data_IF_427067292771
#
_entry.id   IF_427067292771
#
_cell.length_a   1.000
_cell.length_b   1.000
_cell.length_c   1.000
_cell.angle_alpha   90.00
_cell.angle_beta   90.00
_cell.angle_gamma   90.00
#
_symmetry.space_group_name_H-M   'P 1'
#
loop_
_entity.id
_entity.type
_entity.pdbx_description
1 polymer ?
#
# COMPACT_ATOMS: atom_id res chain seq x y z
N UNK A 1 11.95 -10.93 37.79
CA UNK A 1 12.42 -9.57 36.51
C UNK A 1 12.15 -9.61 34.93
N UNK A 2 11.13 -8.79 35.03
CA UNK A 2 11.09 -8.56 33.39
C UNK A 2 12.15 -7.61 32.85
N UNK A 3 12.43 -8.32 32.02
CA UNK A 3 13.19 -7.22 31.26
C UNK A 3 12.20 -5.99 30.53
N UNK A 4 12.06 -4.56 30.99
CA UNK A 4 11.18 -3.33 30.05
C UNK A 4 12.04 -3.36 28.74
N UNK A 5 12.16 -4.16 27.67
CA UNK A 5 12.36 -4.00 26.57
C UNK A 5 11.95 -2.47 26.20
N UNK A 6 12.98 -1.68 26.33
CA UNK A 6 12.67 0.11 25.50
C UNK A 6 12.73 -0.24 23.89
N UNK A 7 11.39 -0.66 23.63
CA UNK A 7 10.58 -0.65 22.25
C UNK A 7 10.67 1.37 21.75
N UNK A 8 11.76 1.99 21.40
CA UNK A 8 10.86 2.99 20.75
C UNK A 8 10.10 2.95 19.86
N UNK A 9 8.80 3.64 19.92
CA UNK A 9 7.71 3.98 19.27
C UNK A 9 7.74 4.49 17.72
N UNK A 10 7.38 3.27 16.81
CA UNK A 10 7.68 3.65 15.38
C UNK A 10 7.19 4.90 15.05
N UNK A 11 7.34 6.21 14.91
CA UNK A 11 6.82 7.19 14.52
C UNK A 11 6.94 7.10 12.98
N UNK A 12 5.51 6.65 12.47
CA UNK A 12 5.54 7.38 10.85
C UNK A 12 4.29 8.22 10.85
N UNK A 13 4.78 9.51 9.85
CA UNK A 13 4.48 11.01 9.59
C UNK A 13 3.71 10.53 8.20
N UNK A 14 2.64 10.95 8.19
CA UNK A 14 1.97 10.90 6.57
C UNK A 14 1.93 12.01 6.20
N UNK A 15 2.58 12.73 4.95
CA UNK A 15 2.90 13.45 4.13
C UNK A 15 1.54 13.87 3.04
N UNK A 16 1.34 12.56 2.43
CA UNK A 16 0.00 12.93 1.22
C UNK A 16 -0.52 11.49 1.33
N UNK A 17 -2.17 12.03 0.95
CA UNK A 17 -2.89 11.02 0.20
C UNK A 17 -3.27 11.20 -0.87
N UNK A 18 -3.29 10.06 -2.14
CA UNK A 18 -4.13 10.96 -3.36
C UNK A 18 -4.79 9.14 -3.75
N UNK A 19 -5.21 9.08 -4.58
CA UNK A 19 -6.25 8.06 -5.32
C UNK A 19 -5.42 7.92 -6.48
N UNK A 20 -4.72 6.61 -6.67
CA UNK A 20 -4.53 6.38 -8.42
C UNK A 20 -5.59 5.38 -8.85
N UNK A 21 -5.88 6.16 -9.85
CA UNK A 21 -7.08 5.39 -10.57
C UNK A 21 -6.34 4.70 -11.59
N UNK A 22 -6.96 3.70 -12.80
CA UNK A 22 -6.55 3.49 -13.98
C UNK A 22 -6.25 4.62 -14.98
N UNK A 23 -5.25 4.41 -16.09
CA UNK A 23 -4.99 5.41 -16.76
C UNK A 23 -5.66 5.72 -17.66
N UNK A 24 -6.49 4.45 -18.45
CA UNK A 24 -7.66 4.23 -19.46
C UNK A 24 -8.93 4.51 -18.49
N UNK A 25 -9.90 4.54 -19.24
CA UNK A 25 -11.35 4.83 -18.86
C UNK A 25 -11.46 3.07 -19.23
N UNK A 26 -12.22 2.60 -18.19
CA UNK A 26 -12.84 1.55 -17.45
C UNK A 26 -14.53 1.43 -17.78
N UNK A 27 -14.81 0.33 -18.11
CA UNK A 27 -16.54 0.21 -18.16
C UNK A 27 -16.79 -0.15 -16.94
N UNK A 28 -18.24 0.62 -16.24
CA UNK A 28 -18.37 -0.06 -15.11
C UNK A 28 -19.11 -1.64 -15.27
N UNK A 29 -18.62 -1.76 -14.28
CA UNK A 29 -19.83 -3.33 -14.11
C UNK A 29 -19.43 -4.10 -12.63
N UNK A 30 -19.94 -4.94 -12.63
CA UNK A 30 -20.10 -5.41 -11.41
C UNK A 30 -19.13 -7.08 -11.26
N UNK A 31 -17.95 -7.67 -10.78
CA UNK A 31 -17.66 -8.62 -10.71
C UNK A 31 -17.83 -9.44 -9.56
N UNK A 32 -19.06 -10.58 -9.44
CA UNK A 32 -18.95 -11.69 -8.82
C UNK A 32 -17.84 -12.24 -7.96
N UNK A 33 -18.11 -12.77 -6.92
CA UNK A 33 -17.10 -13.78 -6.68
C UNK A 33 -17.41 -14.95 -6.84
N UNK A 34 -16.38 -15.92 -7.03
CA UNK A 34 -16.83 -17.12 -7.12
C UNK A 34 -16.94 -17.80 -5.57
N UNK A 35 -17.44 -19.17 -5.70
CA UNK A 35 -18.12 -20.00 -4.63
C UNK A 35 -16.36 -20.20 -3.91
N UNK A 36 -14.99 -20.13 -4.72
CA UNK A 36 -14.11 -20.53 -3.83
C UNK A 36 -13.46 -18.93 -2.64
N UNK A 37 -14.05 -18.09 -3.43
CA UNK A 37 -13.74 -16.69 -2.59
C UNK A 37 -14.47 -16.16 -1.59
N UNK A 38 -16.05 -17.04 -1.65
CA UNK A 38 -17.01 -16.73 -0.58
C UNK A 38 -16.51 -17.53 0.47
N UNK A 39 -15.56 -18.79 0.33
CA UNK A 39 -15.09 -19.61 1.32
C UNK A 39 -14.32 -19.26 2.51
N UNK A 40 -13.91 -17.52 1.81
CA UNK A 40 -12.41 -17.54 2.97
C UNK A 40 -13.27 -16.62 3.71
N UNK A 41 -13.06 -16.38 4.98
CA UNK A 41 -13.78 -14.95 5.64
C UNK A 41 -12.82 -13.83 5.33
N UNK A 42 -13.44 -12.25 5.09
CA UNK A 42 -12.74 -10.77 4.83
C UNK A 42 -11.36 -11.20 5.99
N UNK A 43 -10.31 -11.81 4.82
CA UNK A 43 -9.01 -10.95 5.24
C UNK A 43 -8.41 -9.80 4.64
N UNK A 44 -7.27 -9.02 5.13
CA UNK A 44 -7.07 -8.22 4.58
C UNK A 44 -5.35 -9.00 4.48
N UNK A 45 -4.42 -9.00 3.93
CA UNK A 45 -3.16 -9.48 3.34
C UNK A 45 -2.45 -7.95 2.89
N UNK A 46 -1.58 -7.65 4.15
CA UNK A 46 -0.51 -6.90 3.59
C UNK A 46 1.05 -7.46 3.40
N UNK A 47 1.66 -6.77 2.42
CA UNK A 47 3.16 -7.33 2.34
C UNK A 47 3.83 -6.24 2.22
N UNK A 48 4.86 -6.22 2.93
CA UNK A 48 5.75 -5.06 2.89
C UNK A 48 7.35 -5.64 2.49
N UNK A 49 7.66 -4.77 1.47
CA UNK A 49 9.25 -4.40 0.90
C UNK A 49 9.79 -3.08 0.97
N UNK A 50 11.13 -3.77 0.90
CA UNK A 50 12.20 -2.88 1.54
C UNK A 50 13.46 -2.79 0.16
N UNK A 51 13.78 -1.81 -0.06
CA UNK A 51 14.20 -1.12 -0.85
C UNK A 51 15.94 -0.21 0.06
N UNK A 52 16.58 -1.28 -0.99
CA UNK A 52 18.03 0.32 -0.77
C UNK A 52 17.87 1.55 -1.41
N UNK A 53 18.32 2.39 -0.90
CA UNK A 53 19.03 3.64 -2.09
C UNK A 53 20.00 3.26 -2.65
N UNK A 54 19.63 2.55 -4.38
CA UNK A 54 20.50 2.85 -5.16
C UNK A 54 21.20 4.28 -5.80
N UNK A 55 21.73 5.02 -5.10
CA UNK A 55 23.16 5.64 -5.75
C UNK A 55 23.32 5.74 -7.36
N UNK A 56 23.50 4.38 -7.92
CA UNK A 56 24.36 4.25 -9.06
C UNK A 56 23.40 3.73 -10.12
N UNK A 57 22.24 3.17 -10.32
CA UNK A 57 21.21 2.52 -11.17
C UNK A 57 20.35 3.60 -11.61
N UNK A 58 19.82 4.72 -11.03
CA UNK A 58 19.31 5.79 -11.66
C UNK A 58 19.79 7.49 -11.59
N UNK A 59 19.56 7.46 -12.79
CA UNK A 59 20.61 9.03 -13.69
C UNK A 59 20.37 9.69 -12.09
N UNK A 60 21.30 10.76 -12.38
CA UNK A 60 21.63 11.38 -11.18
C UNK A 60 20.86 12.62 -10.57
N UNK A 61 19.72 12.77 -11.89
CA UNK A 61 18.38 13.61 -11.17
C UNK A 61 17.06 12.87 -10.37
N UNK A 62 17.17 11.16 -10.60
CA UNK A 62 16.42 10.32 -10.00
C UNK A 62 16.61 9.75 -8.91
N UNK A 63 17.70 9.64 -8.43
CA UNK A 63 18.22 8.63 -7.33
C UNK A 63 18.60 9.77 -5.86
N UNK A 64 18.24 10.87 -6.26
CA UNK A 64 18.48 12.21 -5.32
C UNK A 64 17.19 12.22 -4.41
N UNK A 65 15.93 12.62 -4.91
CA UNK A 65 14.42 12.93 -4.61
C UNK A 65 13.59 11.16 -4.55
N UNK A 66 13.06 11.13 -3.19
CA UNK A 66 12.15 10.21 -3.04
C UNK A 66 10.58 10.30 -3.27
N UNK A 67 10.48 11.60 -4.17
CA UNK A 67 8.99 12.26 -4.75
C UNK A 67 9.07 11.67 -5.69
N UNK A 68 10.22 11.80 -6.81
CA UNK A 68 10.60 11.33 -7.97
C UNK A 68 10.53 9.69 -8.06
N UNK A 69 10.48 8.84 -7.53
CA UNK A 69 10.56 7.24 -6.90
C UNK A 69 8.85 7.50 -7.02
N UNK A 70 8.44 8.04 -6.33
CA UNK A 70 6.90 7.67 -6.09
C UNK A 70 6.16 8.17 -6.74
N UNK A 71 6.63 9.20 -7.48
CA UNK A 71 5.88 9.54 -9.00
C UNK A 71 5.98 8.34 -10.16
N UNK A 72 7.29 7.84 -9.93
CA UNK A 72 7.25 6.47 -10.68
C UNK A 72 6.22 5.43 -10.59
N UNK A 73 6.27 5.10 -9.15
CA UNK A 73 5.30 4.14 -9.25
C UNK A 73 4.41 4.30 -9.30
N UNK A 74 3.46 5.70 -9.05
CA UNK A 74 2.13 5.93 -9.10
C UNK A 74 1.49 5.45 -10.24
N UNK A 75 2.31 6.09 -11.59
CA UNK A 75 2.22 5.79 -13.49
C UNK A 75 2.08 4.55 -13.49
N UNK A 76 3.40 3.89 -12.66
CA UNK A 76 3.15 2.52 -12.93
C UNK A 76 1.92 1.52 -12.55
N UNK A 77 1.72 2.26 -11.14
CA UNK A 77 0.34 1.27 -10.63
C UNK A 77 -1.22 2.02 -11.39
N UNK A 78 -0.94 3.26 -12.51
CA UNK A 78 -1.94 3.63 -12.95
C UNK A 78 -2.22 2.70 -14.37
N UNK A 79 -0.85 2.23 -14.95
CA UNK A 79 -1.27 1.57 -16.06
C UNK A 79 -1.19 -0.30 -15.67
N UNK A 80 -0.63 -0.31 -14.67
CA UNK A 80 -1.09 -1.91 -13.97
C UNK A 80 -2.83 -2.02 -13.83
N UNK A 81 -2.88 -1.15 -13.67
CA UNK A 81 -4.91 -0.72 -12.97
C UNK A 81 -4.91 -1.11 -14.37
N UNK A 82 -5.27 -1.00 -15.14
CA UNK A 82 -5.85 -1.55 -16.98
C UNK A 82 -5.83 -3.25 -16.97
N UNK A 83 -4.97 -3.38 -16.53
CA UNK A 83 -4.79 -5.13 -16.58
C UNK A 83 -5.77 -5.80 -15.71
N UNK A 84 -5.59 -4.98 -14.46
CA UNK A 84 -5.98 -5.86 -13.35
C UNK A 84 -6.99 -4.78 -12.34
N UNK A 85 -8.04 -4.04 -13.56
CA UNK A 85 -8.93 -3.29 -12.98
C UNK A 85 -9.68 -3.30 -11.65
N UNK A 86 -10.32 -4.95 -11.37
CA UNK A 86 -10.87 -5.27 -10.20
C UNK A 86 -9.88 -4.29 -8.42
N UNK A 87 -8.65 -3.96 -8.49
CA UNK A 87 -8.00 -3.93 -7.31
C UNK A 87 -7.71 -2.05 -7.51
N UNK A 88 -8.63 -1.21 -8.22
CA UNK A 88 -9.49 0.19 -8.50
C UNK A 88 -10.83 0.11 -8.40
N UNK A 89 -11.34 -1.16 -8.00
CA UNK A 89 -12.96 -1.14 -7.60
C UNK A 89 -13.11 -1.05 -5.96
N UNK A 90 -14.47 -1.33 -5.78
CA UNK A 90 -15.47 -1.16 -4.50
C UNK A 90 -16.16 -2.43 -4.00
N UNK A 91 -16.00 -2.81 -3.14
CA UNK A 91 -16.21 -4.21 -2.24
C UNK A 91 -17.58 -3.71 -1.84
N UNK A 92 -18.76 -3.96 -2.60
CA UNK A 92 -20.20 -3.74 -2.41
C UNK A 92 -20.93 -5.12 -1.86
N UNK A 93 -21.87 -5.41 -1.35
CA UNK A 93 -22.61 -6.01 -1.07
C UNK A 93 -24.40 -6.18 -2.18
N UNK A 94 -24.37 -7.76 -2.43
CA UNK A 94 -25.34 -7.48 -3.44
C UNK A 94 -26.74 -7.49 -2.70
N UNK A 95 -27.95 -7.72 -3.55
CA UNK A 95 -29.60 -7.73 -2.79
C UNK A 95 -29.73 -8.68 -2.15
N UNK A 96 -28.77 -10.04 -2.00
CA UNK A 96 -28.44 -11.19 -1.31
C UNK A 96 -27.87 -10.82 0.05
N UNK A 97 -26.61 -10.07 0.02
CA UNK A 97 -25.79 -9.96 1.10
C UNK A 97 -24.26 -10.52 0.93
N UNK A 98 -24.03 -10.98 -0.35
CA UNK A 98 -23.00 -11.47 -0.91
C UNK A 98 -21.88 -10.28 -1.20
N UNK A 99 -20.52 -10.47 -1.14
CA UNK A 99 -19.81 -9.68 -1.24
C UNK A 99 -19.61 -9.57 -3.07
N UNK A 100 -19.19 -8.45 -3.60
CA UNK A 100 -18.97 -8.37 -5.00
C UNK A 100 -18.07 -7.18 -5.09
N UNK A 101 -17.30 -7.15 -6.20
CA UNK A 101 -16.73 -6.11 -6.64
C UNK A 101 -17.22 -5.13 -7.55
N UNK A 102 -17.48 -4.04 -7.47
CA UNK A 102 -17.60 -2.58 -8.29
C UNK A 102 -16.76 -2.22 -9.33
N UNK A 103 -16.56 -2.47 -10.17
CA UNK A 103 -15.39 -2.39 -11.27
C UNK A 103 -15.77 -1.08 -11.59
N UNK A 104 -15.84 0.02 -10.62
CA UNK A 104 -15.86 1.69 -11.23
C UNK A 104 -14.83 2.94 -11.47
N UNK A 105 -13.60 1.90 -11.28
CA UNK A 105 -12.13 3.23 -10.94
C UNK A 105 -11.83 4.13 -10.46
N UNK A 106 -13.07 3.61 -8.95
CA UNK A 106 -12.55 4.55 -7.81
C UNK A 106 -10.90 4.99 -7.96
N UNK A 107 -10.19 3.79 -7.72
CA UNK A 107 -8.90 3.90 -7.53
C UNK A 107 -8.30 3.88 -6.77
N UNK A 108 -7.39 2.89 -6.12
CA UNK A 108 -6.16 2.55 -5.31
C UNK A 108 -5.72 3.72 -4.72
N UNK A 109 -6.19 3.65 -3.19
CA UNK A 109 -5.32 4.87 -1.44
C UNK A 109 -4.12 4.60 -1.44
N UNK A 110 -3.03 5.63 -2.29
CA UNK A 110 -2.06 5.66 -2.06
C UNK A 110 -1.43 7.11 -1.15
N UNK A 111 -0.38 6.28 0.08
CA UNK A 111 -0.05 6.84 1.16
C UNK A 111 1.55 6.85 0.54
N UNK A 112 1.71 8.51 1.18
CA UNK A 112 3.21 8.77 1.41
C UNK A 112 3.70 8.97 2.80
N UNK A 113 4.96 8.68 3.49
CA UNK A 113 4.96 8.94 4.47
C UNK A 113 6.10 8.68 4.68
N UNK A 114 6.98 9.39 6.11
CA UNK A 114 8.39 9.38 6.24
C UNK A 114 8.05 8.58 7.90
N UNK A 115 9.19 8.07 8.05
CA UNK A 115 9.28 7.51 8.86
C UNK A 115 10.89 7.76 9.85
N UNK A 116 10.70 8.10 11.06
CA UNK A 116 11.61 8.62 12.31
C UNK A 116 12.53 7.43 12.54
N UNK A 117 12.89 6.39 12.00
CA UNK A 117 13.84 5.59 12.05
C UNK A 117 14.29 4.91 11.12
N UNK A 118 15.76 4.09 11.15
CA UNK A 118 16.88 3.55 10.10
C UNK A 118 15.61 2.05 9.90
N UNK A 119 15.95 1.97 8.59
CA UNK A 119 15.45 0.18 8.13
C UNK A 119 16.15 -1.06 9.00
N UNK A 120 17.46 -0.93 9.34
CA UNK A 120 18.18 -1.71 10.30
C UNK A 120 17.23 -2.08 11.87
N UNK A 121 16.99 -1.08 12.04
CA UNK A 121 16.13 -0.84 13.42
C UNK A 121 14.76 -1.64 13.60
N UNK A 122 14.26 -1.80 12.41
CA UNK A 122 13.00 -2.39 12.46
C UNK A 122 12.87 -4.02 12.83
N UNK A 123 12.14 -4.21 13.71
CA UNK A 123 11.90 -5.45 14.14
C UNK A 123 11.41 -6.53 13.17
N UNK A 124 11.85 -7.24 12.45
CA UNK A 124 11.03 -8.21 11.32
C UNK A 124 10.49 -9.44 11.77
N UNK A 125 10.72 -9.86 13.27
CA UNK A 125 10.85 -11.01 13.66
C UNK A 125 9.50 -11.13 14.92
N UNK A 126 8.90 -10.06 14.73
CA UNK A 126 7.17 -9.24 15.32
C UNK A 126 6.81 -8.40 14.45
N UNK A 127 6.61 -8.85 13.24
CA UNK A 127 5.54 -7.34 12.40
C UNK A 127 4.79 -6.61 12.83
N UNK A 128 4.03 -7.85 13.63
CA UNK A 128 3.02 -7.08 14.41
C UNK A 128 2.88 -5.96 14.83
N UNK A 129 3.62 -6.12 15.87
CA UNK A 129 4.36 -4.82 16.84
C UNK A 129 4.83 -3.36 16.30
N UNK A 130 5.61 -4.06 14.95
CA UNK A 130 5.96 -2.61 14.48
C UNK A 130 6.05 -2.48 12.69
N UNK A 131 5.46 -3.28 12.17
CA UNK A 131 4.94 -3.19 10.56
C UNK A 131 3.31 -2.83 10.53
N UNK A 132 2.44 -3.98 11.16
CA UNK A 132 0.92 -3.79 11.33
C UNK A 132 0.64 -2.66 11.52
N UNK A 133 -0.17 -1.75 10.81
CA UNK A 133 -0.85 -0.48 11.07
C UNK A 133 -0.02 0.79 10.88
N UNK A 134 1.31 0.43 11.07
CA UNK A 134 2.21 1.73 10.87
C UNK A 134 2.63 1.50 9.55
N UNK A 135 3.63 0.42 8.99
CA UNK A 135 4.22 1.07 7.93
C UNK A 135 3.32 0.12 6.47
N UNK A 136 2.41 -0.35 6.55
CA UNK A 136 1.65 -1.31 6.18
C UNK A 136 -0.06 0.00 5.98
N UNK A 137 -0.64 -0.14 5.14
CA UNK A 137 -1.95 1.04 5.23
C UNK A 137 -3.23 0.15 5.43
N UNK A 138 -3.89 0.37 6.21
CA UNK A 138 -5.53 -0.34 6.29
C UNK A 138 -6.21 0.34 5.59
N UNK A 139 -6.59 -0.74 4.43
CA UNK A 139 -7.40 -0.20 3.27
C UNK A 139 -9.20 0.13 4.52
N UNK A 140 -9.39 1.39 3.66
CA UNK A 140 -10.31 1.85 4.25
C UNK A 140 -11.41 1.54 3.20
N UNK A 141 -11.42 2.11 1.57
CA UNK A 141 -11.80 1.81 0.90
C UNK A 141 -11.37 0.74 -0.29
N UNK A 142 -12.24 0.51 -1.28
CA UNK A 142 -11.39 -0.25 -2.37
C UNK A 142 -11.06 -1.57 -1.83
N UNK A 143 -10.43 -2.71 -3.15
CA UNK A 143 -9.48 -3.34 -3.10
C UNK A 143 -8.04 -3.79 -2.52
N UNK A 144 -7.47 -2.55 -2.78
CA UNK A 144 -6.16 -2.40 -2.57
C UNK A 144 -5.69 -0.38 -1.76
N UNK A 145 -4.86 -0.95 -1.06
CA UNK A 145 -4.06 0.55 -0.99
C UNK A 145 -2.42 0.11 -0.26
N UNK A 146 -1.94 1.44 -1.00
CA UNK A 146 -0.63 1.28 -1.12
C UNK A 146 0.14 2.40 -0.04
N UNK A 147 1.59 2.13 0.90
CA UNK A 147 1.84 3.22 1.59
C UNK A 147 3.87 3.04 0.92
N UNK A 148 3.79 4.27 0.27
CA UNK A 148 4.97 4.86 -0.19
C UNK A 148 5.81 5.09 1.46
N UNK A 149 7.11 4.57 2.19
CA UNK A 149 7.63 5.39 3.20
C UNK A 149 9.26 5.49 3.31
N UNK A 150 9.50 6.62 2.95
CA UNK A 150 10.65 7.28 3.37
C UNK A 150 11.48 6.92 5.09
N UNK A 151 12.73 6.32 4.90
CA UNK A 151 13.30 5.78 6.31
C UNK A 151 14.17 7.40 6.21
N UNK A 152 14.06 7.99 7.67
CA UNK A 152 15.26 8.75 8.04
C UNK A 152 16.58 7.79 7.84
N UNK A 153 17.75 8.58 7.28
CA UNK A 153 18.90 8.33 7.30
C UNK A 153 20.04 8.71 7.91
N UNK A 154 20.97 8.96 9.18
CA UNK A 154 22.06 9.92 9.40
C UNK A 154 22.87 9.51 8.41
N UNK A 155 23.22 10.97 7.73
CA UNK A 155 24.82 11.19 6.88
C UNK A 155 26.19 10.35 7.62
#
# INVERSE_FOLDING_TARGET
>A
MGSEGGGGELIVKVNKREVVAAVLPLQEHWLPLSNLDLLLPPVDVGVFFCYKKSTSLLGKDLSNNFGSMVGVLKKALAQALVTYYAFAGEVVSNPVGEPEILCNNRGVDFVEAFAEAELKDLNFYNPDDTIEGKLVPKKKHGVLAVQSVEYFSMK
#
